data_IF_834926340632
#
_entry.id   IF_834926340632
#
_cell.length_a   1.000
_cell.length_b   1.000
_cell.length_c   1.000
_cell.angle_alpha   90.00
_cell.angle_beta   90.00
_cell.angle_gamma   90.00
#
_symmetry.space_group_name_H-M   'P 1'
#
loop_
_entity.id
_entity.type
_entity.pdbx_description
1 polymer ?
#
# COMPACT_ATOMS: atom_id res chain seq x y z
N UNK A 1 42.34 27.03 -4.94
CA UNK A 1 43.24 26.81 -5.77
C UNK A 1 44.29 25.90 -4.79
N UNK A 2 44.24 24.63 -4.76
CA UNK A 2 45.27 23.55 -4.10
C UNK A 2 44.83 22.43 -4.33
N UNK A 3 45.00 21.68 -5.53
CA UNK A 3 45.16 20.51 -6.06
C UNK A 3 46.24 19.54 -5.38
N UNK A 4 45.58 18.12 -5.08
CA UNK A 4 46.53 17.13 -4.21
C UNK A 4 45.78 16.08 -4.56
N UNK A 5 46.15 15.44 -6.11
CA UNK A 5 46.99 14.52 -6.15
C UNK A 5 46.37 13.19 -6.03
N UNK A 6 46.57 12.29 -7.22
CA UNK A 6 46.47 11.04 -7.34
C UNK A 6 47.71 10.12 -6.41
N UNK A 7 47.14 8.77 -6.15
CA UNK A 7 48.20 7.46 -6.25
C UNK A 7 46.91 6.42 -5.69
N UNK A 8 46.24 5.32 -6.15
CA UNK A 8 46.88 4.72 -7.25
C UNK A 8 47.46 3.27 -6.51
N UNK A 9 47.27 2.20 -7.12
CA UNK A 9 47.55 0.77 -7.01
C UNK A 9 46.18 -0.39 -6.25
N UNK A 10 46.62 -1.45 -7.15
CA UNK A 10 45.52 -2.65 -6.69
C UNK A 10 45.00 -3.63 -7.72
N UNK A 11 45.67 -3.75 -9.08
CA UNK A 11 45.64 -4.47 -9.69
C UNK A 11 46.34 -6.13 -9.47
N UNK A 12 45.68 -7.20 -9.43
CA UNK A 12 46.29 -8.09 -9.10
C UNK A 12 45.42 -9.27 -10.00
N UNK A 13 46.69 -9.96 -10.87
CA UNK A 13 45.97 -10.91 -11.85
C UNK A 13 46.30 -12.52 -11.54
N UNK A 14 45.29 -12.88 -11.86
CA UNK A 14 44.90 -14.33 -12.52
C UNK A 14 45.90 -15.75 -11.31
N UNK A 15 44.89 -16.98 -11.11
CA UNK A 15 45.11 -17.89 -11.51
C UNK A 15 44.05 -19.15 -12.26
N UNK A 16 44.44 -19.31 -13.52
CA UNK A 16 43.57 -20.28 -13.81
C UNK A 16 44.29 -21.55 -13.16
N UNK A 17 43.35 -22.99 -12.73
CA UNK A 17 44.25 -24.02 -12.35
C UNK A 17 43.05 -25.10 -13.09
N UNK A 18 43.61 -26.26 -14.19
CA UNK A 18 42.05 -26.82 -14.53
C UNK A 18 42.69 -28.33 -14.38
N UNK A 19 42.21 -29.44 -14.45
CA UNK A 19 42.54 -31.13 -13.91
C UNK A 19 42.20 -31.23 -13.26
N UNK A 20 41.02 -32.82 -12.81
CA UNK A 20 41.38 -33.81 -13.61
C UNK A 20 40.41 -34.98 -12.91
N UNK A 21 40.17 -35.52 -14.21
CA UNK A 21 38.89 -36.40 -13.85
C UNK A 21 39.37 -37.75 -13.30
N UNK A 22 38.87 -38.20 -12.44
CA UNK A 22 39.00 -39.82 -12.03
C UNK A 22 37.40 -39.94 -11.50
N UNK A 23 36.42 -41.06 -11.58
CA UNK A 23 36.33 -42.39 -11.56
C UNK A 23 35.72 -43.05 -10.77
N UNK A 24 34.49 -43.15 -10.18
CA UNK A 24 34.28 -44.11 -9.36
C UNK A 24 32.92 -44.44 -9.46
N UNK A 25 32.71 -46.06 -9.69
CA UNK A 25 31.22 -46.56 -9.81
C UNK A 25 31.12 -47.09 -8.26
N UNK A 26 29.74 -46.79 -7.91
CA UNK A 26 29.55 -47.26 -6.28
C UNK A 26 27.56 -47.38 -6.86
N UNK A 27 27.76 -48.91 -6.32
CA UNK A 27 26.40 -49.64 -6.15
C UNK A 27 25.32 -49.16 -6.17
N UNK A 28 24.02 -49.14 -6.21
CA UNK A 28 22.67 -48.93 -5.62
C UNK A 28 22.50 -50.32 -4.35
N UNK A 29 22.48 -49.54 -3.43
CA UNK A 29 21.28 -50.71 -2.48
C UNK A 29 19.60 -49.94 -2.84
N UNK A 30 18.85 -50.58 -2.73
CA UNK A 30 17.45 -50.40 -2.46
C UNK A 30 17.50 -50.45 -0.72
N UNK A 31 17.33 -49.33 -0.20
CA UNK A 31 16.94 -49.60 1.34
C UNK A 31 15.00 -49.10 1.14
N UNK A 32 14.59 -50.83 1.81
CA UNK A 32 12.94 -50.50 1.39
C UNK A 32 12.94 -49.63 2.72
N UNK A 33 12.20 -48.38 3.27
CA UNK A 33 11.58 -47.85 4.36
C UNK A 33 10.16 -47.72 4.77
N UNK A 34 9.83 -48.77 5.37
CA UNK A 34 8.30 -48.78 5.47
C UNK A 34 7.85 -47.34 5.34
N UNK A 35 6.88 -46.74 4.43
CA UNK A 35 6.01 -45.89 5.15
C UNK A 35 5.08 -46.28 6.51
N UNK A 36 5.22 -45.51 6.99
CA UNK A 36 4.18 -46.17 8.35
C UNK A 36 3.11 -45.17 8.30
N UNK A 37 1.95 -46.02 8.01
CA UNK A 37 0.35 -45.57 7.71
C UNK A 37 0.19 -44.65 9.25
N UNK A 38 0.67 -43.23 9.00
CA UNK A 38 -0.20 -42.30 10.02
C UNK A 38 -1.77 -41.97 9.42
N UNK A 39 -2.90 -42.58 9.80
CA UNK A 39 -4.33 -42.37 9.97
C UNK A 39 -4.32 -40.56 9.87
N UNK A 40 -4.12 -39.59 9.00
CA UNK A 40 -4.55 -38.63 9.10
C UNK A 40 -5.76 -38.35 9.09
N UNK A 41 -6.39 -38.00 10.53
CA UNK A 41 -7.92 -37.97 10.93
C UNK A 41 -7.77 -36.14 10.13
N UNK A 42 -8.54 -36.50 8.67
CA UNK A 42 -8.96 -35.39 7.81
C UNK A 42 -9.85 -34.29 9.45
N UNK A 43 -9.48 -33.61 9.73
CA UNK A 43 -10.15 -32.09 9.86
C UNK A 43 -10.45 -32.00 8.91
N UNK A 44 -11.97 -31.50 8.74
CA UNK A 44 -12.55 -31.31 7.44
C UNK A 44 -12.18 -29.57 7.53
N UNK A 45 -11.67 -29.32 6.46
CA UNK A 45 -10.91 -27.98 5.92
C UNK A 45 -12.28 -27.42 6.33
N UNK A 46 -12.89 -26.70 6.80
CA UNK A 46 -13.66 -25.96 6.06
C UNK A 46 -13.53 -25.29 5.16
N UNK A 47 -14.10 -25.36 3.52
CA UNK A 47 -14.16 -24.69 2.77
C UNK A 47 -14.48 -22.83 3.15
N UNK A 48 -12.98 -22.67 3.86
CA UNK A 48 -13.00 -21.02 3.28
C UNK A 48 -13.06 -20.98 1.92
N UNK A 49 -14.57 -20.64 1.38
CA UNK A 49 -14.98 -20.24 -0.10
C UNK A 49 -14.07 -18.74 0.03
N UNK A 50 -13.13 -18.77 -0.64
CA UNK A 50 -11.97 -17.72 -0.92
C UNK A 50 -13.00 -16.97 -1.32
N UNK A 51 -13.94 -15.59 -0.89
CA UNK A 51 -14.42 -14.65 -1.75
C UNK A 51 -13.21 -14.19 -2.74
N UNK A 52 -13.58 -14.18 -4.21
CA UNK A 52 -12.91 -13.62 -5.22
C UNK A 52 -12.85 -12.11 -4.50
N UNK A 53 -11.76 -11.44 -4.56
CA UNK A 53 -11.29 -10.16 -4.16
C UNK A 53 -11.92 -9.07 -5.46
N UNK A 54 -12.78 -8.42 -4.51
CA UNK A 54 -13.37 -7.52 -6.23
C UNK A 54 -13.70 -6.00 -5.74
N UNK A 55 -13.28 -4.98 -6.06
CA UNK A 55 -13.24 -3.12 -6.39
C UNK A 55 -14.15 -3.01 -6.31
N UNK A 56 -15.74 -3.88 -5.57
CA UNK A 56 -17.47 -3.53 -5.60
C UNK A 56 -17.30 -3.64 -4.32
N UNK A 57 -18.76 -3.20 -3.85
CA UNK A 57 -19.39 -3.37 -2.64
C UNK A 57 -19.53 -4.27 -1.90
N UNK A 58 -19.22 -5.55 -2.71
CA UNK A 58 -19.22 -7.05 -2.15
C UNK A 58 -18.15 -7.05 -1.18
N UNK A 59 -16.63 -6.92 -1.23
CA UNK A 59 -15.79 -6.74 -0.97
C UNK A 59 -15.29 -5.92 -0.05
N UNK A 60 -15.44 -6.29 1.73
CA UNK A 60 -14.93 -5.02 2.35
C UNK A 60 -13.07 -5.37 2.39
N UNK A 61 -12.37 -4.38 2.44
CA UNK A 61 -10.58 -3.87 2.73
C UNK A 61 -10.42 -3.83 3.96
N UNK A 62 -9.37 -4.44 4.76
CA UNK A 62 -8.73 -3.61 5.61
C UNK A 62 -7.70 -2.74 5.18
N UNK A 63 -7.55 -1.50 5.45
CA UNK A 63 -6.57 -0.48 5.24
C UNK A 63 -6.02 -0.56 6.44
N UNK A 64 -4.56 -0.89 6.31
CA UNK A 64 -3.43 -1.06 7.61
C UNK A 64 -2.63 0.19 6.94
N UNK A 65 -2.75 1.69 7.48
CA UNK A 65 -1.39 2.37 7.08
C UNK A 65 -0.28 2.59 8.62
N UNK A 66 0.66 2.92 7.89
CA UNK A 66 1.64 2.74 9.00
C UNK A 66 1.97 4.55 8.97
N UNK A 67 1.69 5.23 9.25
CA UNK A 67 1.84 6.64 9.17
C UNK A 67 2.92 7.65 9.77
N UNK A 68 4.19 8.14 9.56
CA UNK A 68 5.05 9.22 9.97
C UNK A 68 4.99 10.27 9.47
N UNK A 69 5.94 11.29 10.52
CA UNK A 69 5.92 12.86 10.52
C UNK A 69 4.62 13.75 10.17
N UNK A 70 3.43 12.81 10.58
CA UNK A 70 2.56 13.94 10.17
C UNK A 70 2.49 14.82 11.08
N UNK A 71 1.92 16.36 10.48
CA UNK A 71 1.93 17.97 11.26
C UNK A 71 0.82 17.92 12.14
N UNK A 72 0.76 17.96 13.18
CA UNK A 72 0.03 18.51 14.80
C UNK A 72 -0.29 20.06 14.43
N UNK A 73 -0.98 20.79 15.32
CA UNK A 73 -1.69 21.93 15.45
C UNK A 73 -0.60 22.29 16.12
N UNK A 74 -0.02 21.93 16.66
CA UNK A 74 1.31 22.64 17.64
C UNK A 74 2.65 22.46 16.83
N UNK A 75 2.22 22.46 15.78
CA UNK A 75 4.07 22.06 15.06
C UNK A 75 4.83 20.74 15.79
N UNK A 76 4.42 19.61 16.01
CA UNK A 76 5.05 19.02 15.98
C UNK A 76 4.91 17.49 15.36
N UNK A 77 5.51 16.90 15.26
CA UNK A 77 5.50 15.76 13.96
C UNK A 77 5.14 14.33 14.93
N UNK A 78 3.88 13.94 14.50
CA UNK A 78 3.38 12.24 15.28
C UNK A 78 3.46 11.39 14.02
N UNK A 79 3.38 10.08 14.62
CA UNK A 79 3.39 8.89 13.86
C UNK A 79 2.73 7.92 14.88
N UNK A 80 2.01 6.91 13.65
CA UNK A 80 0.77 6.02 14.13
C UNK A 80 0.31 5.16 13.42
N UNK A 81 -0.14 4.01 13.87
CA UNK A 81 -0.69 2.50 12.80
C UNK A 81 -2.11 2.78 13.22
N UNK A 82 -2.80 3.28 11.95
CA UNK A 82 -4.56 3.01 11.82
C UNK A 82 -4.81 2.11 11.43
N UNK A 83 -5.91 1.67 11.01
CA UNK A 83 -6.86 0.62 10.77
C UNK A 83 -7.69 1.11 9.94
N UNK A 84 -8.19 1.02 8.80
CA UNK A 84 -10.01 1.30 8.77
C UNK A 84 -10.23 0.62 7.52
N UNK A 85 -11.18 0.17 7.58
CA UNK A 85 -12.07 -0.97 6.76
C UNK A 85 -13.22 0.01 5.95
N UNK A 86 -12.93 -0.36 4.54
CA UNK A 86 -13.37 0.06 3.40
C UNK A 86 -13.67 -0.75 2.64
N UNK A 87 -14.64 -0.40 1.86
CA UNK A 87 -15.50 -0.68 0.40
C UNK A 87 -14.66 0.08 -0.65
N UNK A 88 -14.71 -0.49 -2.26
CA UNK A 88 -15.25 0.07 -3.42
C UNK A 88 -15.91 0.44 -3.68
N UNK A 89 -16.30 1.53 -4.24
CA UNK A 89 -17.66 1.41 -4.93
C UNK A 89 -17.57 1.79 -6.66
N UNK A 90 -17.63 0.99 -7.37
CA UNK A 90 -17.22 1.36 -8.80
C UNK A 90 -18.27 2.02 -9.59
N UNK A 91 -18.09 3.29 -9.88
CA UNK A 91 -18.81 4.41 -10.72
C UNK A 91 -18.81 3.70 -12.52
N UNK A 92 -20.34 3.22 -12.91
CA UNK A 92 -19.92 2.30 -14.49
C UNK A 92 -20.16 3.77 -15.13
N UNK A 93 -19.91 3.24 -16.40
CA UNK A 93 -19.78 4.01 -17.27
C UNK A 93 -18.38 5.03 -17.56
N UNK A 94 -17.72 4.74 -16.68
CA UNK A 94 -15.81 5.44 -16.79
C UNK A 94 -14.78 4.55 -17.44
N UNK A 95 -14.09 5.31 -18.03
CA UNK A 95 -12.40 4.90 -18.51
C UNK A 95 -11.74 5.66 -18.66
N UNK A 96 -10.70 5.70 -17.38
CA UNK A 96 -10.60 4.49 -17.11
C UNK A 96 -11.41 4.22 -15.97
N UNK A 97 -11.70 2.71 -15.14
CA UNK A 97 -12.12 2.54 -14.08
C UNK A 97 -12.34 3.06 -12.96
N UNK A 98 -13.21 3.98 -12.61
CA UNK A 98 -12.79 4.88 -10.87
C UNK A 98 -14.29 4.20 -10.02
N UNK A 99 -14.37 4.81 -8.95
CA UNK A 99 -15.12 5.01 -7.94
C UNK A 99 -14.53 5.76 -7.10
N UNK A 100 -15.79 4.88 -5.91
CA UNK A 100 -15.50 5.82 -4.46
C UNK A 100 -14.64 5.00 -3.59
N UNK A 101 -14.49 4.70 -2.22
CA UNK A 101 -13.94 4.90 -1.40
C UNK A 101 -15.03 4.81 -0.38
N UNK A 102 -15.56 3.88 0.69
CA UNK A 102 -16.51 4.06 1.60
C UNK A 102 -15.92 3.52 2.61
N UNK A 103 -15.73 4.51 3.86
CA UNK A 103 -15.56 3.69 5.32
C UNK A 103 -16.51 2.98 5.67
N UNK A 104 -16.18 1.98 6.41
CA UNK A 104 -17.02 0.67 6.75
C UNK A 104 -16.99 1.22 8.33
N UNK A 105 -18.14 1.13 9.70
CA UNK A 105 -17.91 1.12 10.78
C UNK A 105 -18.07 -0.17 11.54
N UNK A 106 -17.39 -1.09 11.94
CA UNK A 106 -18.18 -1.99 12.70
C UNK A 106 -19.39 -2.23 13.63
N UNK A 107 -20.10 -2.52 13.28
CA UNK A 107 -21.28 -2.25 13.57
C UNK A 107 -21.84 -2.06 15.22
N UNK A 108 -20.52 -1.99 16.12
CA UNK A 108 -20.23 -1.83 17.53
C UNK A 108 -20.53 -0.09 17.91
N UNK A 109 -20.07 0.44 17.03
CA UNK A 109 -19.97 1.95 17.09
C UNK A 109 -20.96 3.12 16.99
N UNK A 110 -21.99 2.45 16.90
CA UNK A 110 -23.26 2.77 16.57
C UNK A 110 -24.45 2.39 17.61
N UNK A 111 -24.62 2.48 19.09
CA UNK A 111 -25.47 2.05 19.63
C UNK A 111 -25.73 3.60 20.28
N UNK A 112 -27.05 3.98 19.85
CA UNK A 112 -28.18 5.04 20.59
C UNK A 112 -28.14 4.64 22.09
N UNK A 113 -27.93 5.37 22.83
CA UNK A 113 -28.35 5.56 24.26
C UNK A 113 -28.48 3.98 25.22
N UNK A 114 -26.77 3.59 25.70
CA UNK A 114 -26.90 3.24 27.09
C UNK A 114 -25.89 3.79 27.78
N UNK A 115 -26.14 4.51 28.86
CA UNK A 115 -24.96 4.79 29.74
C UNK A 115 -23.98 3.60 30.44
N UNK A 116 -23.37 2.94 29.69
CA UNK A 116 -22.36 1.90 30.83
C UNK A 116 -21.06 1.81 29.96
N UNK A 117 -20.71 2.67 30.34
CA UNK A 117 -18.94 2.66 30.84
C UNK A 117 -18.42 1.37 30.73
N UNK A 118 -18.33 0.51 30.06
CA UNK A 118 -17.66 -0.87 29.76
C UNK A 118 -16.38 -0.18 28.60
N UNK A 119 -15.25 0.00 28.88
CA UNK A 119 -13.69 -0.26 28.80
C UNK A 119 -13.99 -1.37 27.52
N UNK A 120 -13.75 -0.79 26.15
CA UNK A 120 -13.69 -1.96 24.87
C UNK A 120 -12.64 -1.91 24.76
N UNK A 121 -10.88 -2.40 24.76
CA UNK A 121 -9.98 -2.19 24.76
C UNK A 121 -9.62 -3.00 23.35
N UNK A 122 -9.88 -2.19 22.37
CA UNK A 122 -8.77 -2.35 21.34
C UNK A 122 -8.36 -1.22 20.88
N UNK A 123 -6.90 -1.44 21.42
CA UNK A 123 -6.28 -0.36 21.20
C UNK A 123 -5.41 0.37 20.35
N UNK A 124 -6.01 0.29 19.10
CA UNK A 124 -5.49 0.56 17.87
C UNK A 124 -6.65 2.06 17.25
N UNK A 125 -5.60 3.27 17.63
CA UNK A 125 -6.68 4.62 16.96
C UNK A 125 -7.09 4.28 15.46
N UNK A 126 -8.64 4.42 15.67
CA UNK A 126 -9.42 4.55 14.59
C UNK A 126 -9.18 5.89 13.63
N UNK A 127 -8.74 5.37 12.38
CA UNK A 127 -9.11 6.96 11.86
C UNK A 127 -10.12 7.56 10.77
N UNK A 128 -10.66 8.49 10.66
CA UNK A 128 -11.97 8.78 9.74
C UNK A 128 -11.56 9.09 8.94
N UNK A 129 -12.29 8.47 7.66
CA UNK A 129 -11.73 8.85 6.42
C UNK A 129 -13.40 9.75 5.91
N UNK A 130 -13.15 11.05 5.21
CA UNK A 130 -14.49 11.94 5.39
C UNK A 130 -15.44 11.92 4.29
N UNK A 131 -13.58 11.49 3.21
CA UNK A 131 -14.18 11.21 1.15
C UNK A 131 -13.37 10.07 0.74
N UNK A 132 -13.48 9.21 0.34
CA UNK A 132 -12.10 8.87 -1.18
C UNK A 132 -12.76 8.35 -2.43
N UNK A 133 -11.56 8.41 -3.35
CA UNK A 133 -11.51 8.20 -4.45
C UNK A 133 -10.51 6.84 -4.89
N UNK A 134 -11.26 5.78 -5.91
CA UNK A 134 -9.91 5.36 -6.87
C UNK A 134 -10.17 5.41 -8.12
N UNK A 135 -9.10 5.79 -8.60
CA UNK A 135 -9.50 5.26 -10.64
C UNK A 135 -7.97 4.29 -10.46
N UNK A 136 -8.49 3.77 -11.69
CA UNK A 136 -7.43 2.33 -12.51
C UNK A 136 -6.31 3.49 -13.30
N UNK A 137 -5.13 3.39 -13.27
CA UNK A 137 -4.37 4.06 -14.13
C UNK A 137 -3.29 2.94 -14.84
N UNK A 138 -2.84 3.64 -16.02
CA UNK A 138 -1.93 2.89 -17.03
C UNK A 138 -0.36 3.45 -16.94
N UNK A 139 -0.60 4.68 -16.65
CA UNK A 139 0.42 5.65 -16.17
C UNK A 139 0.45 6.27 -14.72
N UNK A 140 1.63 6.00 -13.99
CA UNK A 140 1.80 6.44 -12.73
C UNK A 140 1.93 8.17 -12.50
N UNK A 141 2.41 8.73 -14.25
CA UNK A 141 3.38 10.47 -13.87
C UNK A 141 2.25 10.99 -14.83
N UNK A 142 1.67 10.16 -16.03
CA UNK A 142 0.69 11.20 -16.87
C UNK A 142 -0.92 10.62 -17.12
N UNK A 143 -1.54 11.95 -16.81
CA UNK A 143 -3.14 11.95 -16.54
C UNK A 143 -3.81 12.02 -18.12
N UNK A 144 -2.98 12.57 -19.34
CA UNK A 144 -3.24 12.35 -20.89
C UNK A 144 -3.22 10.46 -20.96
N UNK A 145 -4.52 10.29 -21.32
CA UNK A 145 -4.39 8.92 -21.79
C UNK A 145 -4.30 8.94 -23.31
N UNK A 146 -3.38 8.18 -23.37
CA UNK A 146 -2.91 7.88 -24.87
C UNK A 146 -3.90 7.60 -25.86
N UNK A 147 -3.47 7.71 -27.04
CA UNK A 147 -4.46 7.51 -27.97
C UNK A 147 -4.16 5.60 -27.70
N UNK A 148 -5.43 4.93 -26.95
CA UNK A 148 -5.25 3.47 -27.62
C UNK A 148 -5.72 2.48 -28.39
N UNK A 149 -4.72 2.01 -29.41
CA UNK A 149 -5.37 0.90 -30.61
C UNK A 149 -6.00 -0.24 -30.16
N UNK A 150 -7.34 0.11 -30.00
CA UNK A 150 -8.58 -0.98 -28.97
C UNK A 150 -7.91 -2.81 -29.82
N UNK A 151 -6.48 -3.39 -30.23
CA UNK A 151 -7.03 -4.72 -30.38
C UNK A 151 -5.04 -5.46 -30.45
N UNK A 152 -4.35 -5.01 -29.54
CA UNK A 152 -2.36 -5.50 -29.26
C UNK A 152 -2.32 -5.88 -28.55
N UNK A 153 -2.78 -5.93 -27.04
CA UNK A 153 -2.81 -6.70 -25.83
C UNK A 153 -3.47 -7.41 -25.09
N UNK A 154 -3.27 -8.41 -24.37
CA UNK A 154 -3.70 -9.05 -24.02
C UNK A 154 -3.33 -9.16 -22.05
N UNK A 155 -2.99 -8.03 -21.94
CA UNK A 155 -2.45 -7.20 -20.55
C UNK A 155 -3.30 -6.47 -19.60
N UNK A 156 -3.34 -6.70 -18.26
CA UNK A 156 -4.18 -5.68 -17.29
C UNK A 156 -4.17 -4.04 -18.38
N UNK A 157 -5.70 -3.76 -18.99
CA UNK A 157 -5.10 -2.55 -19.31
C UNK A 157 -4.96 -1.40 -18.38
N UNK A 158 -5.07 -1.41 -17.04
CA UNK A 158 -4.52 -0.56 -15.99
C UNK A 158 -3.69 -1.37 -14.40
N UNK A 159 -2.52 -1.14 -14.62
CA UNK A 159 -1.59 -1.90 -13.84
C UNK A 159 -1.55 -0.87 -12.40
N UNK A 160 -2.08 0.32 -12.79
CA UNK A 160 -1.97 1.00 -10.98
C UNK A 160 -3.36 1.13 -10.70
N UNK A 161 -3.57 1.17 -8.82
CA UNK A 161 -4.90 1.74 -8.51
C UNK A 161 -4.49 3.12 -7.86
N UNK A 162 -4.65 4.17 -8.44
CA UNK A 162 -4.63 5.70 -7.64
C UNK A 162 -5.54 5.59 -6.85
N UNK A 163 -4.91 5.83 -5.80
CA UNK A 163 -5.95 6.12 -4.62
C UNK A 163 -6.07 7.35 -3.65
N UNK A 164 -7.00 8.15 -3.61
CA UNK A 164 -6.89 9.68 -2.96
C UNK A 164 -8.04 9.63 -1.92
N UNK A 165 -7.69 9.73 -0.68
CA UNK A 165 -8.76 9.93 0.38
C UNK A 165 -8.10 11.17 1.66
N UNK A 166 -9.41 11.58 1.86
CA UNK A 166 -9.24 12.57 3.11
C UNK A 166 -9.69 12.63 4.28
N UNK A 167 -8.97 12.49 5.30
CA UNK A 167 -8.79 11.89 6.92
C UNK A 167 -9.07 13.71 7.66
N UNK A 168 -9.90 13.37 8.29
CA UNK A 168 -10.92 14.05 9.36
C UNK A 168 -9.50 14.83 10.35
N UNK A 169 -10.08 15.89 11.11
CA UNK A 169 -9.16 15.94 12.08
C UNK A 169 -9.08 15.27 13.79
N UNK A 170 -7.86 14.88 14.06
CA UNK A 170 -8.00 13.67 14.96
C UNK A 170 -7.63 13.99 15.99
N UNK A 171 -7.77 14.13 17.33
CA UNK A 171 -7.20 14.34 18.86
C UNK A 171 -5.89 13.43 19.08
N UNK A 172 -4.59 13.78 19.57
CA UNK A 172 -3.98 12.73 19.58
C UNK A 172 -4.32 12.89 21.11
N UNK A 173 -4.38 11.25 21.94
CA UNK A 173 -4.14 11.30 23.00
C UNK A 173 -3.03 11.72 23.63
N UNK A 174 -3.10 12.80 24.90
CA UNK A 174 -2.04 13.37 25.42
C UNK A 174 -2.74 14.98 26.53
N UNK A 175 -1.84 15.22 27.40
CA UNK A 175 -2.90 16.52 27.86
C UNK A 175 -2.73 17.81 27.54
N UNK A 176 -1.94 17.89 26.24
CA UNK A 176 -1.28 19.24 25.63
C UNK A 176 -2.74 20.00 24.88
N UNK A 177 -4.02 18.66 24.28
CA UNK A 177 -4.89 19.20 23.61
C UNK A 177 -4.97 19.37 21.90
N UNK A 178 -3.65 18.25 21.86
CA UNK A 178 -2.90 18.98 20.27
C UNK A 178 -4.01 17.62 19.57
N UNK A 179 -3.90 18.17 17.91
CA UNK A 179 -4.47 17.55 17.05
C UNK A 179 -3.74 16.98 15.82
N UNK A 180 -3.64 16.88 15.22
CA UNK A 180 -3.72 16.30 13.36
C UNK A 180 -4.62 16.67 13.14
N UNK A 181 -4.17 17.93 12.16
CA UNK A 181 -4.58 18.61 11.27
C UNK A 181 -5.27 17.55 9.89
N UNK A 182 -6.64 18.55 9.14
CA UNK A 182 -6.60 17.47 8.08
C UNK A 182 -6.01 17.16 7.36
N UNK A 183 -5.47 16.54 6.53
CA UNK A 183 -4.81 15.76 5.29
C UNK A 183 -6.10 15.11 4.06
N UNK A 184 -5.04 15.28 3.39
CA UNK A 184 -5.26 14.15 1.80
C UNK A 184 -4.13 13.03 1.83
N UNK A 185 -4.41 12.16 1.81
CA UNK A 185 -3.49 10.95 1.52
C UNK A 185 -3.47 10.44 0.22
N UNK A 186 -2.38 10.07 -0.23
CA UNK A 186 -2.55 9.52 -1.87
C UNK A 186 -1.44 8.28 -1.84
N UNK A 187 -2.01 7.03 -2.53
CA UNK A 187 -1.40 5.55 -2.71
C UNK A 187 -1.49 5.63 -3.93
N UNK A 188 -0.33 5.49 -4.41
CA UNK A 188 -0.29 4.48 -5.69
C UNK A 188 0.01 2.90 -5.76
N UNK A 189 -0.84 2.25 -5.56
CA UNK A 189 -0.99 0.98 -5.62
C UNK A 189 -1.16 -0.33 -6.48
N UNK A 190 0.18 -0.94 -6.49
CA UNK A 190 0.06 -2.20 -8.31
C UNK A 190 -1.19 -2.92 -8.24
N UNK A 191 -1.81 -3.01 -8.92
CA UNK A 191 -3.03 -3.74 -9.82
C UNK A 191 -2.98 -4.76 -10.81
N UNK A 192 -3.60 -5.72 -10.25
CA UNK A 192 -3.59 -7.16 -11.20
C UNK A 192 -4.76 -7.65 -11.42
N UNK A 193 -5.66 -8.27 -12.58
CA UNK A 193 -6.75 -8.63 -13.03
C UNK A 193 -6.07 -9.72 -13.11
N UNK A 194 -6.84 -11.09 -12.48
CA UNK A 194 -6.45 -12.36 -13.15
C UNK A 194 -7.77 -12.74 -14.11
N UNK A 195 -7.34 -13.94 -14.84
CA UNK A 195 -8.37 -14.35 -16.18
C UNK A 195 -9.83 -14.49 -15.29
N UNK A 196 -9.77 -15.11 -13.93
CA UNK A 196 -10.67 -15.26 -13.54
C UNK A 196 -11.90 -14.25 -12.96
N UNK A 197 -11.30 -13.24 -13.05
CA UNK A 197 -12.02 -11.53 -12.80
C UNK A 197 -11.45 -11.27 -10.96
N UNK A 198 -10.69 -11.63 -10.38
CA UNK A 198 -9.79 -11.67 -9.13
C UNK A 198 -9.09 -10.44 -9.14
N UNK A 199 -8.91 -9.66 -8.29
CA UNK A 199 -8.28 -8.38 -8.22
C UNK A 199 -7.20 -8.62 -7.01
N UNK A 200 -6.00 -8.63 -7.38
CA UNK A 200 -5.03 -8.89 -6.88
C UNK A 200 -4.06 -7.29 -6.66
N UNK A 201 -4.29 -6.72 -5.45
CA UNK A 201 -3.96 -5.64 -4.99
C UNK A 201 -2.28 -5.87 -4.15
N UNK A 202 -0.80 -4.86 -4.24
CA UNK A 202 0.02 -5.24 -3.78
C UNK A 202 -0.17 -4.80 -2.30
N UNK A 203 0.62 -5.48 -1.58
CA UNK A 203 0.70 -5.93 0.12
C UNK A 203 1.13 -4.58 0.37
N UNK A 204 1.88 -4.57 0.07
CA UNK A 204 2.39 -2.67 0.75
C UNK A 204 2.44 -1.92 -0.11
N UNK A 205 2.26 -0.58 -0.14
CA UNK A 205 2.18 0.36 -1.20
C UNK A 205 2.43 2.08 -0.26
N UNK A 206 3.45 2.95 -1.32
CA UNK A 206 4.01 4.24 -0.41
C UNK A 206 2.75 5.12 0.01
N UNK A 207 2.77 5.44 0.54
CA UNK A 207 1.53 6.62 0.98
C UNK A 207 2.17 8.11 1.30
N UNK A 208 1.61 9.01 0.54
CA UNK A 208 2.05 11.11 -0.08
C UNK A 208 0.97 11.11 0.42
N UNK A 209 1.82 12.83 1.26
CA UNK A 209 1.55 13.86 1.11
C UNK A 209 1.26 14.82 0.07
N UNK A 210 0.19 15.52 -0.29
CA UNK A 210 0.96 16.87 -1.08
C UNK A 210 1.13 18.26 -0.21
N UNK A 211 2.43 18.73 -0.38
CA UNK A 211 2.55 19.70 0.89
C UNK A 211 2.33 20.81 -0.15
N UNK A 212 2.06 22.36 -0.07
CA UNK A 212 1.89 23.50 -0.83
C UNK A 212 3.62 24.05 -0.56
N UNK A 213 4.55 24.61 -1.08
CA UNK A 213 5.35 25.40 -0.82
C UNK A 213 5.36 26.43 -1.96
N UNK A 214 5.04 27.78 -1.34
CA UNK A 214 5.23 28.94 -1.71
C UNK A 214 6.55 30.01 -1.89
N UNK A 215 7.20 29.95 -3.30
CA UNK A 215 8.43 30.26 -3.27
C UNK A 215 7.96 31.89 -4.17
N UNK A 216 9.16 33.15 -3.22
CA UNK A 216 9.09 34.11 -3.97
C UNK A 216 10.18 34.14 -4.69
N UNK A 217 9.47 34.26 -6.09
CA UNK A 217 10.08 34.17 -7.10
C UNK A 217 10.95 35.84 -7.93
N UNK A 218 10.31 36.55 -7.38
CA UNK A 218 11.40 37.91 -7.32
C UNK A 218 11.54 38.17 -5.88
N UNK A 219 13.29 38.87 -6.11
CA UNK A 219 13.55 40.11 -4.68
C UNK A 219 12.62 41.14 -4.00
N UNK A 220 11.30 41.62 -5.14
CA UNK A 220 10.52 42.53 -4.40
C UNK A 220 9.41 41.86 -4.01
N UNK A 221 9.32 40.27 -4.30
CA UNK A 221 7.78 39.91 -3.60
C UNK A 221 6.48 40.24 -4.49
N UNK A 222 6.61 40.87 -5.78
CA UNK A 222 5.64 40.66 -6.18
C UNK A 222 4.95 39.36 -6.87
N UNK A 223 5.85 38.42 -7.17
CA UNK A 223 5.87 37.30 -8.06
C UNK A 223 5.69 35.91 -6.97
N UNK A 224 4.69 35.29 -7.08
CA UNK A 224 4.63 34.03 -6.16
C UNK A 224 4.27 32.75 -7.01
N UNK A 225 5.52 31.61 -6.42
CA UNK A 225 4.97 30.26 -7.46
C UNK A 225 4.77 29.40 -6.05
N UNK A 226 3.49 28.72 -6.17
CA UNK A 226 3.08 27.95 -5.49
C UNK A 226 3.42 26.44 -6.14
N UNK A 227 4.62 25.90 -5.36
CA UNK A 227 5.22 24.15 -6.12
C UNK A 227 4.52 23.46 -5.27
N UNK A 228 3.88 22.22 -5.72
CA UNK A 228 3.19 20.91 -4.55
C UNK A 228 4.58 19.81 -4.63
N UNK A 229 4.81 19.49 -3.66
CA UNK A 229 5.72 18.45 -3.69
C UNK A 229 4.96 17.21 -2.83
N UNK A 230 4.93 15.86 -3.12
CA UNK A 230 4.51 14.64 -2.76
C UNK A 230 5.17 14.81 -1.90
N UNK A 231 4.94 14.26 -0.48
CA UNK A 231 6.24 13.98 0.39
C UNK A 231 5.80 12.37 0.69
N UNK A 232 6.84 11.59 0.97
CA UNK A 232 6.30 10.33 1.90
C UNK A 232 6.07 10.33 3.25
N UNK A 233 4.92 9.95 3.72
CA UNK A 233 4.84 9.79 5.03
C UNK A 233 4.13 8.31 5.56
N UNK A 234 4.39 7.62 5.21
CA UNK A 234 4.21 6.22 5.45
C UNK A 234 4.00 5.10 4.27
N UNK A 235 3.17 3.93 4.49
CA UNK A 235 3.12 2.87 3.99
C UNK A 235 1.83 2.27 4.08
N UNK A 236 0.97 1.74 3.17
CA UNK A 236 -0.28 1.15 3.22
C UNK A 236 -0.72 -0.28 3.16
N UNK A 237 -0.69 -1.25 3.60
CA UNK A 237 -1.35 -2.11 3.32
C UNK A 237 -2.64 -2.52 3.24
N UNK A 238 -2.81 -3.45 1.93
CA UNK A 238 -4.55 -3.90 2.16
C UNK A 238 -4.62 -5.29 2.16
N UNK A 239 -5.77 -5.78 2.48
CA UNK A 239 -6.51 -7.16 3.12
C UNK A 239 -7.80 -7.55 2.28
N UNK A 240 -8.56 -8.18 1.57
CA UNK A 240 -9.19 -8.30 1.53
C UNK A 240 -9.91 -8.97 2.29
N UNK A 241 -11.60 -9.44 2.61
CA UNK A 241 -11.82 -10.05 3.94
C UNK A 241 -13.15 -10.31 3.16
#
# INVERSE_FOLDING_TARGET
MAIKCFCNQGLTLVLVALLGVIGGVASFQPTTQQFQNRHSTVLAAESSTTSMATLTDATTWTMRMNLENLPTENGKKTGGIYVVQARFIEEEGYEPPQGLLEQVFPQDATSDGDENEEEKTSSTPQMTVTSGRWTLSEDPDDRKDGLWIWGLFKEPLYPFLLLQFDVEKMPLPGEEKDAIKPFRLFAQINHKREDNGEVVLSSVSDLTIREKETYKADPFGAAKIDLFEDVLVGKLQLQAQ
#
